data_IF_858249942143
#
_entry.id   IF_858249942143
#
_cell.length_a   1.000
_cell.length_b   1.000
_cell.length_c   1.000
_cell.angle_alpha   90.00
_cell.angle_beta   90.00
_cell.angle_gamma   90.00
#
_symmetry.space_group_name_H-M   'P 1'
#
loop_
_entity.id
_entity.type
_entity.pdbx_description
1 polymer ?
#
# COMPACT_ATOMS: atom_id res chain seq x y z
N UNK A 1 -6.94 3.63 -9.29
CA UNK A 1 -7.44 2.90 -8.54
C UNK A 1 -6.06 2.72 -7.60
N UNK A 2 -6.22 3.08 -5.89
CA UNK A 2 -5.27 2.44 -5.50
C UNK A 2 -4.98 1.14 -5.05
N UNK A 3 -3.96 0.45 -5.69
CA UNK A 3 -3.83 -1.24 -5.53
C UNK A 3 -3.44 -1.92 -3.88
N UNK A 4 -3.11 -0.61 -3.07
CA UNK A 4 -2.32 -1.15 -2.10
C UNK A 4 -3.49 -2.40 -1.36
N UNK A 5 -4.66 -2.41 -1.39
CA UNK A 5 -5.12 -3.66 -0.93
C UNK A 5 -5.36 -4.92 -1.35
N UNK A 6 -4.91 -4.62 -2.73
CA UNK A 6 -5.06 -6.24 -3.56
C UNK A 6 -3.50 -6.71 -3.83
N UNK A 7 -2.55 -5.64 -3.45
CA UNK A 7 -1.25 -6.06 -3.53
C UNK A 7 -1.22 -6.98 -2.22
N UNK A 8 -1.86 -6.43 -1.03
CA UNK A 8 -1.43 -6.77 0.50
C UNK A 8 -2.41 -8.39 0.25
N UNK A 9 -3.62 -8.43 -0.34
CA UNK A 9 -4.43 -9.51 0.01
C UNK A 9 -3.51 -10.86 -1.22
N UNK A 10 -3.31 -10.72 -2.16
CA UNK A 10 -2.32 -11.20 -2.89
C UNK A 10 -1.25 -11.65 -2.26
N UNK A 11 -0.67 -11.45 -1.80
CA UNK A 11 0.24 -11.62 -1.07
C UNK A 11 0.02 -12.36 0.33
N UNK A 12 -1.44 -12.53 0.67
CA UNK A 12 -1.45 -13.23 2.19
C UNK A 12 -1.33 -12.45 3.30
N UNK A 13 -1.10 -10.98 3.08
CA UNK A 13 -0.55 -10.05 4.16
C UNK A 13 -1.38 -9.59 4.81
N UNK A 14 -1.59 -9.72 6.28
CA UNK A 14 -2.74 -8.71 7.53
C UNK A 14 -2.63 -6.91 7.00
N UNK A 15 -3.85 -6.32 7.43
CA UNK A 15 -3.35 -4.69 7.68
C UNK A 15 -2.09 -4.23 8.82
N UNK A 16 -2.71 -5.86 9.45
CA UNK A 16 -2.17 -5.87 10.75
C UNK A 16 0.00 -5.93 10.81
N UNK A 17 0.26 -6.87 9.63
CA UNK A 17 1.68 -7.34 9.33
C UNK A 17 2.02 -5.91 8.78
N UNK A 18 1.02 -5.62 7.74
CA UNK A 18 1.82 -4.78 7.24
C UNK A 18 2.33 -3.33 7.40
N UNK A 19 1.56 -2.78 8.69
CA UNK A 19 2.15 -1.62 9.46
C UNK A 19 2.67 -1.75 10.30
N UNK A 20 2.67 -3.17 10.81
CA UNK A 20 4.04 -3.65 11.53
C UNK A 20 5.19 -3.22 10.43
N UNK A 21 5.59 -3.95 9.82
CA UNK A 21 6.82 -4.06 8.98
C UNK A 21 7.55 -2.66 8.01
N UNK A 22 6.24 -1.96 8.13
CA UNK A 22 6.63 -0.52 7.45
C UNK A 22 6.41 0.76 8.57
N UNK A 23 6.26 0.62 10.17
CA UNK A 23 6.14 1.04 11.16
C UNK A 23 5.08 2.02 10.80
N UNK A 24 3.64 1.99 10.46
CA UNK A 24 2.56 2.59 10.34
C UNK A 24 1.57 1.80 11.28
N UNK A 25 0.71 2.52 11.49
CA UNK A 25 -0.40 1.90 12.24
C UNK A 25 -1.54 1.28 11.15
N UNK A 26 -2.08 -0.01 12.07
CA UNK A 26 -2.90 -0.48 11.19
C UNK A 26 -4.23 0.52 10.72
N UNK A 27 -4.86 1.20 11.72
CA UNK A 27 -5.39 2.23 11.06
C UNK A 27 -5.55 3.66 9.74
N UNK A 28 -3.77 3.53 9.94
CA UNK A 28 -3.69 4.12 8.57
C UNK A 28 -3.13 3.51 7.50
N UNK A 29 -3.34 2.06 7.49
CA UNK A 29 -3.65 1.48 6.19
C UNK A 29 -4.95 1.31 6.54
N UNK A 30 -5.77 1.02 6.67
CA UNK A 30 -7.12 0.97 6.43
C UNK A 30 -7.07 2.24 5.60
N UNK A 31 -6.96 3.25 5.83
CA UNK A 31 -7.31 4.51 5.41
C UNK A 31 -6.69 4.93 3.80
N UNK A 32 -5.84 4.67 3.90
CA UNK A 32 -5.08 4.68 2.97
C UNK A 32 -5.40 3.78 1.93
N UNK A 33 -5.71 2.27 1.88
CA UNK A 33 -6.69 1.28 0.95
C UNK A 33 -8.50 1.92 0.90
N UNK A 34 -8.78 2.20 1.61
CA UNK A 34 -10.25 3.36 1.90
C UNK A 34 -10.10 4.36 1.12
N UNK A 35 -8.95 4.46 0.41
CA UNK A 35 -8.44 6.30 0.02
C UNK A 35 -9.13 7.46 0.44
N UNK A 36 -9.19 7.08 1.70
CA UNK A 36 -9.84 8.13 2.75
C UNK A 36 -8.64 8.98 3.55
N UNK A 37 -7.23 8.59 3.01
CA UNK A 37 -6.05 9.48 3.44
C UNK A 37 -4.88 9.20 2.06
N UNK A 38 -4.56 10.53 1.41
CA UNK A 38 -3.47 10.02 0.79
C UNK A 38 -2.20 9.98 1.21
N UNK A 39 -1.23 9.36 0.77
CA UNK A 39 0.40 8.91 1.37
C UNK A 39 1.05 9.64 0.53
N UNK A 40 2.14 10.26 1.36
CA UNK A 40 2.83 11.59 0.91
C UNK A 40 3.97 10.56 0.46
N UNK A 41 5.01 11.04 -0.60
CA UNK A 41 5.58 10.14 -1.50
C UNK A 41 6.54 9.12 -0.75
N UNK A 42 7.21 9.44 0.54
CA UNK A 42 8.16 8.73 1.13
C UNK A 42 7.10 7.02 1.71
N UNK A 43 5.48 7.13 1.60
CA UNK A 43 4.89 6.22 2.12
C UNK A 43 4.65 5.37 0.90
N UNK A 44 4.80 6.05 -0.08
CA UNK A 44 4.25 5.47 -1.65
C UNK A 44 5.34 4.80 -2.01
N UNK A 45 6.62 5.36 -1.71
CA UNK A 45 7.82 4.58 -2.35
C UNK A 45 7.88 2.92 -1.39
N UNK A 46 7.65 3.29 0.36
CA UNK A 46 7.81 2.32 0.91
C UNK A 46 7.12 1.21 0.72
N UNK A 47 5.45 1.54 0.25
CA UNK A 47 4.54 0.25 -0.31
C UNK A 47 5.07 -0.09 -1.64
N UNK A 48 5.29 0.47 -2.44
CA UNK A 48 5.84 -0.27 -4.10
C UNK A 48 7.34 -1.07 -3.82
N UNK A 49 8.30 -0.64 -3.08
CA UNK A 49 9.15 -1.21 -2.65
C UNK A 49 8.85 -2.55 -1.82
N UNK A 50 7.94 -2.78 -0.80
CA UNK A 50 7.41 -3.78 0.18
C UNK A 50 7.26 -4.85 -1.36
N UNK A 51 6.24 -4.54 -1.98
CA UNK A 51 5.42 -5.14 -3.00
C UNK A 51 6.15 -5.39 -4.32
N UNK A 52 7.17 -5.02 -4.26
CA UNK A 52 8.43 -4.72 -5.40
C UNK A 52 7.72 -4.24 -7.23
N UNK A 53 6.88 -3.78 -6.51
CA UNK A 53 6.10 -2.43 -7.70
C UNK A 53 6.28 -1.23 -8.03
N UNK A 54 6.31 -1.19 -9.42
CA UNK A 54 6.48 0.32 -9.40
C UNK A 54 5.34 1.31 -8.27
N UNK A 55 5.54 2.57 -8.26
CA UNK A 55 4.59 3.78 -7.95
C UNK A 55 3.36 3.77 -8.82
N UNK A 56 3.43 3.83 -10.42
CA UNK A 56 2.80 3.98 -11.51
C UNK A 56 1.67 2.38 -11.14
N UNK A 57 2.44 1.28 -11.30
CA UNK A 57 1.49 0.01 -10.63
C UNK A 57 0.34 0.37 -9.46
N UNK A 58 1.27 0.53 -8.63
CA UNK A 58 0.54 0.63 -7.23
C UNK A 58 -0.84 1.93 -6.95
N UNK A 59 -0.19 2.91 -7.86
CA UNK A 59 -1.22 3.95 -8.02
C UNK A 59 -2.24 3.40 -9.30
N UNK A 60 -2.07 2.75 -9.38
CA UNK A 60 -3.51 2.41 -10.73
C UNK A 60 -3.40 2.64 -11.73
N UNK A 61 -1.98 3.30 -12.36
CA UNK A 61 -1.72 3.97 -13.68
C UNK A 61 -1.26 3.08 -14.69
N UNK A 62 -1.04 2.11 -14.29
CA UNK A 62 -0.23 1.26 -15.26
C UNK A 62 -1.03 -0.36 -14.82
N UNK A 63 -0.66 -1.35 -15.97
CA UNK A 63 -1.67 -2.51 -15.94
C UNK A 63 0.11 -3.24 -15.36
N UNK A 64 1.20 -3.09 -15.73
CA UNK A 64 2.48 -3.75 -14.92
C UNK A 64 3.52 -2.54 -14.35
#
# INVERSE_FOLDING_TARGET
MFRLKELREKNNISQLKLAIDLNLTQNSISRYENEQREADYKTLVAFADYFNVSIDYLLGRTDE
#
